data_IF_388126946651
#
_entry.id   IF_388126946651
#
_cell.length_a   1.000
_cell.length_b   1.000
_cell.length_c   1.000
_cell.angle_alpha   90.00
_cell.angle_beta   90.00
_cell.angle_gamma   90.00
#
_symmetry.space_group_name_H-M   'P 1'
#
loop_
_entity.id
_entity.type
_entity.pdbx_description
1 polymer ?
#
# COMPACT_ATOMS: atom_id res chain seq x y z
N UNK A 1 -29.60 6.03 10.23
CA UNK A 1 -28.62 5.62 11.45
C UNK A 1 -27.29 6.44 11.34
N UNK A 2 -26.09 6.29 11.48
CA UNK A 2 -24.97 7.46 11.46
C UNK A 2 -24.36 6.02 12.23
N UNK A 3 -23.27 5.35 10.93
CA UNK A 3 -22.34 4.35 11.19
C UNK A 3 -21.04 4.56 11.81
N UNK A 4 -20.03 4.30 12.14
CA UNK A 4 -18.62 4.43 12.37
C UNK A 4 -18.08 4.02 11.05
N UNK A 5 -16.52 4.19 11.66
CA UNK A 5 -16.03 3.67 10.29
C UNK A 5 -15.04 2.34 10.70
N UNK A 6 -16.21 1.14 10.12
CA UNK A 6 -15.38 -0.20 10.43
C UNK A 6 -13.59 -0.13 10.31
N UNK A 7 -12.99 0.79 9.18
CA UNK A 7 -11.62 0.47 9.10
C UNK A 7 -10.68 1.33 9.91
N UNK A 8 -11.24 2.13 11.40
CA UNK A 8 -10.52 2.49 12.38
C UNK A 8 -10.11 1.44 13.17
N UNK A 9 -9.28 1.71 13.80
CA UNK A 9 -8.54 0.77 14.47
C UNK A 9 -9.60 -0.01 15.91
N UNK A 10 -10.34 1.30 16.43
CA UNK A 10 -11.10 0.84 17.33
C UNK A 10 -12.56 0.61 16.99
N UNK A 11 -13.15 0.96 15.81
CA UNK A 11 -14.73 0.13 15.60
C UNK A 11 -14.02 -1.05 14.78
N UNK A 12 -12.49 -1.34 14.43
CA UNK A 12 -12.41 -2.43 13.81
C UNK A 12 -12.17 -3.48 15.02
N UNK A 13 -11.70 -3.19 16.10
CA UNK A 13 -11.43 -4.15 17.45
C UNK A 13 -12.74 -4.36 18.40
N UNK A 14 -13.68 -3.14 18.19
CA UNK A 14 -15.11 -3.20 19.04
C UNK A 14 -15.67 -4.06 17.76
N UNK A 15 -15.62 -4.07 16.69
CA UNK A 15 -16.88 -4.98 15.94
C UNK A 15 -16.15 -6.38 15.76
N UNK A 16 -14.95 -6.74 15.68
CA UNK A 16 -14.39 -8.28 15.42
C UNK A 16 -13.77 -8.79 16.59
N UNK A 17 -13.14 -7.97 17.54
CA UNK A 17 -12.30 -8.25 18.43
C UNK A 17 -12.70 -8.75 19.81
N UNK A 18 -14.29 -8.34 20.16
CA UNK A 18 -14.65 -8.23 21.72
C UNK A 18 -15.24 -9.73 21.94
N UNK A 19 -15.37 -9.94 22.82
CA UNK A 19 -16.54 -11.52 23.46
C UNK A 19 -17.74 -11.61 23.21
N UNK A 20 -18.18 -10.64 22.49
CA UNK A 20 -19.50 -10.67 21.86
C UNK A 20 -19.98 -10.34 21.03
N UNK A 21 -18.83 -10.45 20.02
CA UNK A 21 -18.99 -10.49 18.65
C UNK A 21 -17.90 -11.83 17.90
N UNK A 22 -18.05 -13.07 19.05
CA UNK A 22 -17.02 -14.17 18.30
C UNK A 22 -18.24 -14.53 17.13
N UNK A 23 -20.02 -14.67 16.34
CA UNK A 23 -20.41 -15.01 15.75
C UNK A 23 -19.84 -13.83 14.22
N UNK A 24 -20.21 -12.78 14.87
CA UNK A 24 -19.35 -11.52 14.10
C UNK A 24 -17.97 -12.20 12.75
N UNK A 25 -17.30 -12.49 14.24
CA UNK A 25 -15.76 -13.18 13.71
C UNK A 25 -15.82 -14.37 12.88
N UNK A 26 -16.78 -14.83 13.63
CA UNK A 26 -16.73 -16.69 12.46
C UNK A 26 -17.22 -16.52 11.27
N UNK A 27 -18.30 -15.30 11.10
CA UNK A 27 -18.71 -14.94 9.35
C UNK A 27 -17.87 -14.24 8.54
N UNK A 28 -17.37 -13.53 9.51
CA UNK A 28 -16.54 -12.73 8.45
C UNK A 28 -15.35 -13.81 8.02
N UNK A 29 -14.27 -14.62 8.68
CA UNK A 29 -13.26 -14.90 8.70
C UNK A 29 -13.44 -16.77 7.30
N UNK A 30 -15.04 -17.16 8.04
CA UNK A 30 -15.81 -17.85 6.80
C UNK A 30 -15.93 -17.17 5.47
N UNK A 31 -16.03 -16.32 5.14
CA UNK A 31 -16.61 -15.57 3.74
C UNK A 31 -15.04 -15.14 3.38
N UNK A 32 -14.38 -14.27 3.91
CA UNK A 32 -13.12 -14.19 3.39
C UNK A 32 -12.34 -15.54 3.05
N UNK A 33 -12.13 -16.23 4.30
CA UNK A 33 -11.21 -17.37 3.99
C UNK A 33 -11.33 -18.75 3.28
N UNK A 34 -12.86 -18.99 3.59
CA UNK A 34 -13.69 -20.01 3.14
C UNK A 34 -14.53 -19.81 2.33
N UNK A 35 -14.36 -18.75 1.18
CA UNK A 35 -15.39 -18.48 0.36
C UNK A 35 -17.12 -18.53 0.91
N UNK A 36 -17.23 -18.17 2.04
CA UNK A 36 -18.59 -18.51 2.61
C UNK A 36 -18.68 -19.98 2.96
N UNK A 37 -17.97 -20.93 3.28
CA UNK A 37 -18.50 -21.98 3.98
C UNK A 37 -18.36 -22.42 5.08
N UNK A 38 -19.06 -22.95 5.82
CA UNK A 38 -19.47 -22.95 7.21
C UNK A 38 -18.13 -23.90 7.92
N UNK A 39 -17.34 -23.16 7.49
CA UNK A 39 -15.62 -24.31 7.83
C UNK A 39 -15.44 -24.17 9.20
N UNK A 40 -15.61 -22.99 9.80
CA UNK A 40 -15.24 -22.28 11.20
C UNK A 40 -16.25 -22.38 11.98
N UNK A 41 -16.69 -23.10 12.80
CA UNK A 41 -17.41 -23.56 13.76
C UNK A 41 -17.62 -22.39 15.14
N UNK A 42 -16.25 -22.35 15.87
CA UNK A 42 -16.14 -21.53 16.95
C UNK A 42 -14.23 -21.04 17.15
N UNK A 43 -14.64 -19.52 17.50
CA UNK A 43 -13.49 -18.91 17.60
C UNK A 43 -12.95 -18.41 19.45
N UNK A 44 -11.45 -18.67 19.83
CA UNK A 44 -11.32 -18.03 20.81
C UNK A 44 -10.30 -16.96 20.58
N UNK A 45 -10.68 -15.52 21.14
CA UNK A 45 -10.54 -14.59 21.26
C UNK A 45 -9.46 -14.60 22.32
N UNK A 46 -8.25 -14.14 21.69
CA UNK A 46 -6.57 -14.62 22.32
C UNK A 46 -6.08 -12.98 22.56
N UNK A 47 -5.64 -12.82 23.59
CA UNK A 47 -4.72 -11.35 23.93
C UNK A 47 -3.87 -10.99 22.69
N UNK A 48 -4.21 -9.90 22.01
CA UNK A 48 -3.22 -9.25 20.47
C UNK A 48 -1.67 -8.77 20.95
N UNK A 49 -1.85 -8.54 22.60
CA UNK A 49 0.31 -8.75 23.02
C UNK A 49 0.59 -9.68 22.24
N UNK A 50 2.11 -9.64 21.93
CA UNK A 50 2.76 -10.34 21.48
C UNK A 50 4.23 -10.04 22.58
N UNK A 51 4.80 -10.71 23.59
CA UNK A 51 5.46 -10.08 23.96
C UNK A 51 6.97 -11.21 23.33
N UNK A 52 7.86 -9.89 23.80
CA UNK A 52 9.21 -11.11 23.48
C UNK A 52 9.72 -11.89 24.22
N UNK A 53 9.90 -13.18 23.35
CA UNK A 53 10.53 -14.58 24.53
C UNK A 53 11.97 -13.87 24.84
N UNK A 54 12.84 -12.74 24.00
CA UNK A 54 13.96 -12.46 24.81
C UNK A 54 14.27 -10.87 24.70
N UNK A 55 15.22 -10.42 25.50
CA UNK A 55 15.52 -9.17 26.24
C UNK A 55 15.63 -8.51 25.18
N UNK A 56 15.12 -7.82 24.34
CA UNK A 56 15.72 -6.39 23.19
C UNK A 56 15.03 -6.72 21.99
N UNK A 57 14.37 -8.25 22.22
CA UNK A 57 13.11 -8.12 20.91
C UNK A 57 12.05 -7.08 21.11
N UNK A 58 11.55 -6.53 19.70
CA UNK A 58 10.34 -5.71 19.99
C UNK A 58 9.00 -6.80 19.70
N UNK A 59 8.27 -5.86 21.07
CA UNK A 59 7.00 -5.58 21.13
C UNK A 59 6.30 -5.75 20.07
N UNK A 60 5.05 -6.98 19.64
CA UNK A 60 4.16 -6.65 19.15
C UNK A 60 2.61 -6.64 19.41
N UNK A 61 1.83 -5.38 18.47
CA UNK A 61 0.36 -5.14 19.17
C UNK A 61 -0.31 -6.09 17.78
N UNK A 62 -1.19 -6.69 17.94
CA UNK A 62 -1.32 -7.01 16.82
C UNK A 62 -3.20 -6.19 16.99
N UNK A 63 -4.17 -6.26 15.91
CA UNK A 63 -5.70 -5.59 16.00
C UNK A 63 -6.59 -6.65 16.71
N UNK A 64 -6.33 -8.15 15.98
CA UNK A 64 -6.97 -9.33 16.81
C UNK A 64 -6.15 -10.32 16.28
N UNK A 65 -6.30 -11.24 17.24
CA UNK A 65 -5.95 -12.40 17.62
C UNK A 65 -6.78 -13.63 17.72
N UNK A 66 -6.66 -14.71 17.09
CA UNK A 66 -7.89 -15.72 17.72
C UNK A 66 -7.35 -17.39 16.89
N UNK A 67 -7.95 -18.24 17.64
CA UNK A 67 -7.58 -19.53 17.42
C UNK A 67 -9.18 -20.02 16.95
N UNK A 68 -8.77 -20.80 16.06
CA UNK A 68 -10.24 -21.35 15.47
C UNK A 68 -10.25 -22.64 16.30
N UNK A 69 -11.07 -23.47 15.81
CA UNK A 69 -11.72 -24.61 16.36
C UNK A 69 -10.96 -25.83 15.82
N UNK A 70 -10.40 -25.98 14.65
CA UNK A 70 -9.20 -26.85 14.01
C UNK A 70 -7.62 -26.29 14.46
N UNK A 71 -7.68 -25.55 15.08
CA UNK A 71 -6.35 -25.29 16.09
C UNK A 71 -5.28 -23.73 15.28
N UNK A 72 -5.95 -23.51 14.01
CA UNK A 72 -5.36 -22.73 13.68
C UNK A 72 -5.32 -21.21 13.80
N UNK A 73 -3.83 -20.52 14.28
CA UNK A 73 -4.25 -19.48 14.62
C UNK A 73 -4.30 -18.34 13.62
N UNK A 74 -5.76 -17.55 14.10
CA UNK A 74 -5.12 -15.78 12.77
C UNK A 74 -4.93 -14.92 13.55
N UNK A 75 -4.31 -14.35 12.85
CA UNK A 75 -3.41 -12.51 12.97
C UNK A 75 -4.68 -11.75 11.77
N UNK A 76 -5.15 -10.96 12.66
CA UNK A 76 -5.65 -10.39 11.69
C UNK A 76 -5.38 -8.38 12.54
N UNK A 77 -5.59 -8.30 10.60
CA UNK A 77 -4.75 -6.72 10.89
C UNK A 77 -5.61 -5.76 10.32
N UNK A 78 -6.09 -4.54 10.15
CA UNK A 78 -6.71 -3.43 9.64
C UNK A 78 -5.33 -2.28 9.23
N UNK A 79 -5.56 -1.77 8.10
CA UNK A 79 -4.25 -1.07 7.99
C UNK A 79 -4.63 -0.11 6.87
N UNK A 80 -5.03 1.20 7.40
CA UNK A 80 -5.41 2.25 6.39
C UNK A 80 -4.47 3.19 5.58
N UNK A 81 -3.32 3.08 5.73
CA UNK A 81 -2.12 3.94 5.60
C UNK A 81 -1.01 3.07 4.94
N UNK A 82 -0.62 2.93 3.51
CA UNK A 82 0.67 2.57 3.26
C UNK A 82 1.77 3.13 4.25
N UNK A 83 2.28 2.65 4.55
CA UNK A 83 3.82 2.60 5.63
C UNK A 83 5.09 1.93 5.13
N UNK A 84 6.04 2.69 4.47
CA UNK A 84 7.13 1.88 4.64
C UNK A 84 7.45 0.42 5.25
N UNK A 85 7.89 -0.73 4.78
CA UNK A 85 8.24 -1.59 5.62
C UNK A 85 7.19 -2.40 6.26
N UNK A 86 5.97 -2.39 5.90
CA UNK A 86 4.31 -2.81 6.02
C UNK A 86 4.56 -3.97 5.82
N UNK A 87 5.06 -4.61 4.87
CA UNK A 87 4.90 -5.80 3.83
C UNK A 87 6.14 -7.08 5.23
N UNK A 88 7.23 -6.14 5.51
CA UNK A 88 8.07 -6.67 6.78
C UNK A 88 7.34 -7.07 8.01
N UNK A 89 6.49 -6.25 8.16
CA UNK A 89 5.77 -6.30 9.71
C UNK A 89 4.93 -7.56 9.63
N UNK A 90 3.63 -7.34 8.55
CA UNK A 90 2.85 -8.45 8.51
C UNK A 90 3.77 -9.98 8.27
N UNK A 91 4.89 -9.99 7.55
CA UNK A 91 6.13 -11.05 7.70
C UNK A 91 6.35 -11.27 9.21
N UNK A 92 6.58 -10.69 9.35
CA UNK A 92 7.45 -11.07 11.00
C UNK A 92 6.13 -11.03 12.36
N UNK A 93 5.42 -10.40 11.93
CA UNK A 93 4.41 -10.75 13.19
C UNK A 93 3.72 -12.20 12.60
N UNK A 94 3.68 -12.69 11.33
CA UNK A 94 3.41 -13.85 11.21
C UNK A 94 3.83 -14.78 11.71
N UNK A 95 5.54 -14.88 11.41
CA UNK A 95 6.73 -15.72 11.88
C UNK A 95 6.80 -15.84 13.55
N UNK A 96 6.31 -14.58 14.04
CA UNK A 96 6.35 -14.46 15.72
C UNK A 96 5.27 -15.16 16.08
N UNK A 97 4.18 -15.28 15.61
CA UNK A 97 2.99 -15.63 15.96
C UNK A 97 3.59 -17.22 15.83
N UNK A 98 3.81 -17.65 14.82
CA UNK A 98 4.19 -19.15 15.00
C UNK A 98 5.16 -19.56 15.73
N UNK A 99 6.36 -19.26 15.31
CA UNK A 99 8.08 -19.41 16.35
C UNK A 99 7.43 -19.06 17.89
N UNK A 100 6.34 -18.28 18.50
CA UNK A 100 6.50 -18.40 19.85
C UNK A 100 5.68 -19.35 20.49
N UNK A 101 4.88 -20.56 20.00
CA UNK A 101 4.33 -21.17 20.26
C UNK A 101 4.81 -22.39 21.19
N UNK A 102 5.90 -22.84 21.14
CA UNK A 102 6.89 -23.90 21.85
C UNK A 102 7.29 -23.57 22.89
N UNK A 103 7.32 -24.03 23.83
CA UNK A 103 8.17 -23.95 25.12
C UNK A 103 9.57 -24.71 25.32
N UNK A 104 10.59 -24.42 25.94
CA UNK A 104 11.47 -25.21 26.27
C UNK A 104 11.12 -27.04 26.59
N UNK A 105 11.74 -27.84 25.42
CA UNK A 105 11.32 -29.17 25.04
C UNK A 105 10.16 -30.02 24.62
N UNK A 106 9.54 -28.70 24.01
CA UNK A 106 8.34 -29.58 23.18
C UNK A 106 8.23 -30.12 21.91
N UNK A 107 7.66 -30.40 21.33
CA UNK A 107 7.94 -31.06 19.90
C UNK A 107 7.30 -30.10 19.32
N UNK A 108 7.89 -30.24 18.04
CA UNK A 108 8.05 -29.27 16.46
C UNK A 108 6.03 -29.79 15.95
N UNK A 109 6.06 -31.27 16.13
CA UNK A 109 4.63 -31.34 16.10
C UNK A 109 3.24 -31.11 16.87
N UNK A 110 3.69 -30.29 17.41
CA UNK A 110 2.62 -29.60 18.18
C UNK A 110 2.36 -27.67 17.90
N UNK A 111 2.91 -27.67 16.76
CA UNK A 111 3.13 -26.00 16.08
C UNK A 111 1.23 -25.83 15.41
N UNK A 112 0.95 -25.17 15.76
CA UNK A 112 -0.22 -25.09 15.23
C UNK A 112 0.01 -23.78 13.97
N UNK A 113 -0.86 -23.99 12.65
CA UNK A 113 -1.06 -23.25 11.91
C UNK A 113 -1.12 -21.71 12.27
N UNK A 114 -0.54 -20.84 11.07
CA UNK A 114 -0.72 -19.47 11.11
C UNK A 114 -1.52 -18.91 10.01
N UNK A 115 -2.45 -17.98 10.03
CA UNK A 115 -2.66 -17.22 9.52
C UNK A 115 -2.70 -15.92 9.32
N UNK A 116 -2.20 -15.00 8.92
CA UNK A 116 -1.92 -13.32 8.87
C UNK A 116 -2.85 -12.62 7.96
N UNK A 117 -4.02 -12.40 8.38
CA UNK A 117 -5.17 -11.77 7.30
C UNK A 117 -4.88 -10.41 7.36
N UNK A 118 -5.00 -9.86 6.48
CA UNK A 118 -4.58 -8.43 6.29
C UNK A 118 -5.55 -7.93 5.32
N UNK A 119 -6.29 -6.75 6.23
CA UNK A 119 -7.33 -5.93 5.16
C UNK A 119 -6.71 -4.15 5.24
N UNK A 120 -6.58 -4.40 4.10
CA UNK A 120 -5.45 -3.06 3.83
C UNK A 120 -6.76 -2.11 2.62
N UNK A 121 -6.61 -0.62 2.80
CA UNK A 121 -7.08 0.27 2.44
C UNK A 121 -6.59 1.19 1.35
N UNK A 122 -5.63 0.47 0.68
CA UNK A 122 -4.92 0.76 -0.09
C UNK A 122 -4.34 -0.73 -1.27
N UNK A 123 -4.10 -0.11 -2.36
CA UNK A 123 -3.66 -0.87 -3.40
C UNK A 123 -2.19 -1.49 -2.67
N UNK A 124 -1.38 -2.90 -2.13
CA UNK A 124 -0.27 -3.48 -2.28
C UNK A 124 0.19 -4.42 -3.26
N UNK A 125 -0.48 -5.01 -3.90
CA UNK A 125 0.04 -5.64 -5.00
C UNK A 125 -0.38 -5.09 -6.13
N UNK A 126 -0.48 -4.04 -7.20
CA UNK A 126 -0.45 -3.23 -8.79
C UNK A 126 -0.48 -4.33 -9.71
N UNK A 127 0.01 -5.49 -9.47
CA UNK A 127 0.29 -6.58 -10.38
C UNK A 127 -1.50 -7.62 -10.43
N UNK A 128 -1.61 -7.49 -9.22
CA UNK A 128 -2.88 -8.43 -9.05
C UNK A 128 -4.10 -8.18 -8.80
N UNK A 129 -4.62 -8.43 -10.31
CA UNK A 129 -6.41 -7.89 -10.08
C UNK A 129 -7.38 -8.64 -8.78
N UNK A 130 -7.20 -9.38 -8.17
CA UNK A 130 -8.44 -9.54 -6.74
C UNK A 130 -7.83 -8.90 -5.96
N UNK A 131 -9.01 -8.77 -5.37
CA UNK A 131 -9.41 -8.47 -4.07
C UNK A 131 -8.43 -9.01 -2.98
N UNK A 132 -8.51 -10.47 -2.77
CA UNK A 132 -8.08 -11.47 -2.04
C UNK A 132 -6.92 -12.08 -2.65
N UNK A 133 -5.64 -11.53 -2.20
CA UNK A 133 -4.70 -12.57 -2.31
C UNK A 133 -4.28 -13.27 -1.92
N UNK A 134 -3.36 -14.71 -1.61
CA UNK A 134 -3.24 -15.63 -0.60
C UNK A 134 -1.65 -15.96 -1.12
N UNK A 135 -0.74 -15.83 0.20
CA UNK A 135 0.79 -16.28 -0.65
C UNK A 135 1.37 -17.51 0.68
N UNK A 136 1.55 -18.32 0.09
CA UNK A 136 2.04 -19.75 0.74
C UNK A 136 3.57 -20.16 0.45
N UNK A 137 4.53 -20.92 1.30
CA UNK A 137 5.34 -21.03 0.92
C UNK A 137 5.79 -22.14 -0.44
N UNK A 138 6.07 -22.09 -1.26
CA UNK A 138 6.67 -22.53 -2.43
C UNK A 138 8.31 -22.71 -2.82
N UNK A 139 8.82 -23.78 -3.79
CA UNK A 139 9.86 -23.77 -4.10
C UNK A 139 10.19 -23.04 -5.42
N UNK A 140 11.13 -22.39 -5.48
CA UNK A 140 11.43 -20.50 -6.30
C UNK A 140 10.91 -21.79 -7.80
N UNK A 141 12.10 -22.54 -8.18
CA UNK A 141 11.61 -22.76 -9.96
C UNK A 141 10.30 -23.55 -10.27
N UNK A 142 10.09 -24.26 -9.39
CA UNK A 142 8.99 -25.42 -9.65
C UNK A 142 7.74 -24.62 -9.25
N UNK A 143 7.58 -23.84 -8.50
CA UNK A 143 6.61 -23.29 -7.75
C UNK A 143 5.53 -24.87 -7.40
N UNK A 144 6.78 -25.65 -7.12
CA UNK A 144 5.57 -26.81 -6.28
C UNK A 144 5.66 -26.27 -4.39
N UNK A 145 4.41 -26.73 -3.93
CA UNK A 145 4.12 -26.03 -2.60
C UNK A 145 4.96 -26.96 -1.65
N UNK A 146 5.75 -26.25 -0.58
CA UNK A 146 5.74 -26.74 0.60
C UNK A 146 5.75 -27.84 1.27
N UNK A 147 5.50 -28.92 2.10
CA UNK A 147 4.70 -30.31 2.49
C UNK A 147 3.85 -29.92 3.67
N UNK A 148 4.34 -28.42 4.52
CA UNK A 148 3.25 -28.03 5.22
C UNK A 148 2.55 -26.42 5.20
N UNK A 149 1.32 -26.31 5.71
CA UNK A 149 1.35 -25.18 4.89
C UNK A 149 0.84 -24.04 5.90
N UNK A 150 1.87 -24.39 7.21
CA UNK A 150 1.48 -23.83 8.62
C UNK A 150 1.80 -22.10 8.56
N UNK A 151 2.21 -21.22 7.26
CA UNK A 151 2.37 -20.10 7.40
C UNK A 151 1.24 -19.51 6.80
N UNK A 152 0.44 -18.65 6.14
CA UNK A 152 -0.31 -18.19 4.95
C UNK A 152 -0.51 -16.96 5.67
N UNK A 153 -0.15 -15.71 4.45
CA UNK A 153 -0.34 -14.70 4.52
C UNK A 153 -1.50 -14.52 3.13
N UNK A 154 -2.85 -13.43 4.14
CA UNK A 154 -3.89 -13.68 3.51
C UNK A 154 -4.13 -11.69 3.28
N UNK A 155 -3.94 -10.99 1.89
CA UNK A 155 -4.46 -10.05 1.87
C UNK A 155 -6.16 -9.33 1.17
N UNK A 156 -6.86 -8.75 1.71
CA UNK A 156 -7.38 -8.31 1.42
C UNK A 156 -7.31 -6.79 0.87
N UNK A 157 -7.69 -6.51 -0.41
CA UNK A 157 -7.07 -5.07 -0.89
C UNK A 157 -8.53 -4.50 -1.25
N UNK A 158 -9.05 -3.86 -0.19
CA UNK A 158 -10.55 -2.73 -0.25
C UNK A 158 -10.50 -2.18 -1.26
N UNK A 159 -9.21 -1.40 -1.64
CA UNK A 159 -9.74 -0.51 -3.39
C UNK A 159 -10.17 -1.09 -4.67
N UNK A 160 -9.78 -2.67 -4.23
CA UNK A 160 -9.89 -3.29 -5.93
C UNK A 160 -11.23 -4.24 -6.16
N UNK A 161 -12.24 -3.73 -5.14
CA UNK A 161 -13.35 -4.02 -4.93
C UNK A 161 -14.61 -3.10 -5.14
N UNK A 162 -15.10 -3.27 -6.52
CA UNK A 162 -15.82 -1.84 -7.45
C UNK A 162 -17.15 -2.71 -7.65
N UNK A 163 -17.73 -3.92 -7.36
CA UNK A 163 -19.14 -3.99 -7.08
C UNK A 163 -20.56 -3.14 -6.65
N UNK A 164 -21.07 -2.84 -7.34
CA UNK A 164 -21.84 -2.19 -6.66
C UNK A 164 -23.15 -3.08 -5.55
N UNK A 165 -24.40 -3.06 -4.87
CA UNK A 165 -24.79 -3.38 -3.70
C UNK A 165 -25.73 -4.45 -4.51
N UNK A 166 -26.35 -3.64 -5.78
CA UNK A 166 -27.29 -4.86 -6.73
C UNK A 166 -26.53 -6.25 -7.05
N UNK A 167 -24.71 -5.91 -7.03
CA UNK A 167 -24.74 -7.17 -7.59
C UNK A 167 -23.55 -8.02 -6.33
N UNK A 168 -23.96 -7.70 -5.42
CA UNK A 168 -23.65 -8.62 -3.99
C UNK A 168 -24.07 -9.79 -4.03
N UNK A 169 -23.40 -10.80 -4.07
CA UNK A 169 -23.75 -12.27 -3.62
C UNK A 169 -23.54 -12.80 -2.97
N UNK A 170 -21.66 -13.11 -2.28
CA UNK A 170 -21.38 -14.14 -1.73
C UNK A 170 -21.22 -13.11 -0.54
N UNK A 171 -21.09 -14.05 0.63
CA UNK A 171 -20.90 -13.66 1.90
C UNK A 171 -19.33 -12.93 1.94
N UNK A 172 -18.36 -13.16 1.23
CA UNK A 172 -16.94 -12.63 1.23
C UNK A 172 -17.59 -10.96 0.95
N UNK A 173 -18.50 -10.93 -0.54
CA UNK A 173 -18.80 -9.39 -0.76
C UNK A 173 -19.26 -8.62 -0.21
N UNK A 174 -19.94 -9.46 0.84
CA UNK A 174 -20.65 -8.61 1.76
C UNK A 174 -19.90 -8.08 2.83
N UNK A 175 -18.99 -8.94 3.11
CA UNK A 175 -18.69 -8.49 4.32
C UNK A 175 -17.10 -7.17 3.79
N UNK A 176 -16.51 -7.69 2.36
CA UNK A 176 -15.84 -6.49 1.60
C UNK A 176 -16.42 -5.31 1.58
N UNK A 177 -17.73 -5.27 1.31
CA UNK A 177 -18.73 -3.88 0.96
C UNK A 177 -18.89 -2.94 2.62
N UNK A 178 -19.40 -4.02 3.32
CA UNK A 178 -19.69 -3.36 4.73
C UNK A 178 -18.01 -2.75 5.02
N UNK A 179 -16.76 -3.36 5.33
CA UNK A 179 -15.70 -2.77 5.85
C UNK A 179 -15.87 -1.65 4.78
N UNK A 180 -15.78 -1.40 3.68
CA UNK A 180 -15.82 -0.25 2.59
C UNK A 180 -16.86 1.06 2.73
N UNK A 181 -18.15 0.34 2.59
CA UNK A 181 -19.25 1.68 2.46
C UNK A 181 -20.12 2.24 3.86
N UNK A 182 -19.84 1.19 5.02
CA UNK A 182 -20.55 1.13 6.18
C UNK A 182 -20.93 2.77 6.43
N UNK A 183 -19.45 3.33 6.78
CA UNK A 183 -19.55 5.00 7.46
C UNK A 183 -20.18 5.76 6.35
N UNK A 184 -20.49 5.51 4.86
CA UNK A 184 -21.63 5.90 4.01
C UNK A 184 -23.30 6.00 4.06
N UNK A 185 -23.29 4.77 5.11
CA UNK A 185 -24.69 4.26 4.64
C UNK A 185 -25.44 4.98 5.66
N UNK A 186 -27.31 5.36 5.37
CA UNK A 186 -27.58 5.92 6.42
C UNK A 186 -28.85 4.23 6.82
N UNK A 187 -28.90 3.48 5.67
CA UNK A 187 -29.90 2.38 6.61
C UNK A 187 -29.06 1.14 5.82
N UNK A 188 -29.22 -0.01 6.25
CA UNK A 188 -28.33 -1.25 6.36
C UNK A 188 -29.14 -1.77 4.80
N UNK A 189 -28.62 -1.96 3.80
CA UNK A 189 -29.26 -2.46 2.50
C UNK A 189 -29.67 -4.03 2.70
N UNK A 190 -30.78 -3.83 1.99
CA UNK A 190 -31.46 -5.83 1.95
C UNK A 190 -30.24 -6.06 1.82
N UNK A 191 -29.65 -6.52 0.99
CA UNK A 191 -28.86 -7.59 0.26
C UNK A 191 -27.51 -7.74 1.84
N UNK A 192 -27.62 -6.92 2.51
CA UNK A 192 -26.57 -7.34 4.00
C UNK A 192 -27.65 -7.44 5.31
N UNK A 193 -28.39 -7.16 5.05
CA UNK A 193 -29.51 -7.65 6.13
C UNK A 193 -30.13 -8.56 6.42
N UNK A 194 -29.86 -9.53 5.37
CA UNK A 194 -30.31 -11.28 5.27
C UNK A 194 -29.66 -11.71 6.09
N UNK A 195 -27.86 -11.31 6.43
CA UNK A 195 -26.83 -11.97 7.22
C UNK A 195 -26.87 -11.38 8.53
N UNK A 196 -27.22 -12.18 9.58
CA UNK A 196 -27.82 -11.99 10.74
C UNK A 196 -26.49 -11.53 11.66
N UNK A 197 -25.27 -11.78 11.31
CA UNK A 197 -23.51 -11.07 11.79
C UNK A 197 -23.76 -10.17 11.35
N UNK A 198 -23.61 -9.28 9.76
CA UNK A 198 -23.93 -8.61 9.40
C UNK A 198 -25.01 -7.37 10.38
N UNK A 199 -26.15 -7.81 10.51
CA UNK A 199 -26.67 -7.31 11.19
C UNK A 199 -26.47 -6.39 11.85
N UNK A 200 -26.04 -7.45 13.19
CA UNK A 200 -25.05 -7.55 14.35
C UNK A 200 -24.13 -6.49 14.48
N UNK A 201 -23.31 -6.97 13.09
CA UNK A 201 -21.92 -6.02 13.04
C UNK A 201 -22.33 -4.26 12.91
N UNK A 202 -23.97 -4.13 11.93
CA UNK A 202 -23.77 -2.91 12.07
C UNK A 202 -24.21 -2.04 13.35
N UNK A 203 -25.40 -3.29 14.18
CA UNK A 203 -25.56 -2.50 15.14
C UNK A 203 -24.88 -2.31 16.33
N UNK A 204 -23.27 -2.97 15.92
CA UNK A 204 -22.14 -2.38 17.03
C UNK A 204 -21.85 -1.30 16.45
N UNK A 205 -21.63 -1.10 15.34
CA UNK A 205 -21.16 0.07 14.42
C UNK A 205 -21.86 1.47 14.39
N UNK A 206 -23.22 1.07 15.31
CA UNK A 206 -23.73 2.40 15.01
C UNK A 206 -23.76 3.16 16.48
N UNK A 207 -23.39 4.46 15.88
CA UNK A 207 -22.89 5.52 17.05
C UNK A 207 -23.71 5.84 18.42
N UNK A 208 -25.10 5.65 17.54
CA UNK A 208 -26.11 4.90 18.74
C UNK A 208 -26.03 4.35 19.91
N UNK A 209 -25.61 3.12 19.67
CA UNK A 209 -25.05 2.05 21.03
C UNK A 209 -23.35 1.95 21.28
N UNK A 210 -22.65 3.23 21.22
CA UNK A 210 -21.74 3.52 21.13
C UNK A 210 -22.03 4.52 22.69
N UNK A 211 -21.13 4.68 23.79
CA UNK A 211 -21.15 5.28 25.27
C UNK A 211 -20.45 6.65 24.70
N UNK A 212 -20.78 7.90 25.45
CA UNK A 212 -20.04 8.94 25.53
C UNK A 212 -18.37 8.52 25.24
N UNK A 213 -17.55 7.97 26.14
CA UNK A 213 -16.06 7.93 26.21
C UNK A 213 -15.63 7.11 25.02
N UNK A 214 -16.44 5.45 24.74
CA UNK A 214 -16.40 5.63 23.32
C UNK A 214 -16.73 5.92 21.96
N UNK A 215 -17.08 7.41 22.56
CA UNK A 215 -17.39 7.92 21.09
C UNK A 215 -16.07 9.13 21.18
N UNK A 216 -15.73 9.85 22.16
CA UNK A 216 -14.91 10.79 22.42
C UNK A 216 -13.57 9.11 21.47
N UNK A 217 -13.16 8.30 22.07
CA UNK A 217 -12.20 8.19 21.96
C UNK A 217 -11.95 7.61 20.41
N UNK A 218 -13.34 7.27 19.89
CA UNK A 218 -13.23 7.36 18.17
C UNK A 218 -12.76 8.13 17.47
N UNK A 219 -13.73 9.64 17.88
CA UNK A 219 -13.53 11.05 16.97
C UNK A 219 -11.56 11.49 17.60
N UNK A 220 -11.03 11.21 18.52
CA UNK A 220 -10.13 11.36 18.87
C UNK A 220 -8.97 10.41 18.14
N UNK A 221 -9.08 9.49 17.66
CA UNK A 221 -8.65 8.69 16.76
C UNK A 221 -8.77 8.58 15.24
N UNK A 222 -10.19 9.11 14.96
CA UNK A 222 -9.77 9.55 13.27
C UNK A 222 -9.78 10.73 13.01
N UNK A 223 -9.37 11.82 14.31
CA UNK A 223 -8.51 12.71 13.63
C UNK A 223 -6.81 12.30 14.07
N UNK A 224 -6.64 11.96 14.49
CA UNK A 224 -4.94 11.28 14.14
C UNK A 224 -5.02 10.77 13.19
N UNK A 225 -5.95 10.19 12.68
CA UNK A 225 -5.65 9.59 10.99
C UNK A 225 -6.11 10.21 10.03
N UNK A 226 -6.86 11.00 10.38
CA UNK A 226 -6.92 12.46 9.11
C UNK A 226 -5.64 13.03 9.12
N UNK A 227 -5.40 13.50 10.14
CA UNK A 227 -3.94 14.71 10.50
C UNK A 227 -2.88 13.70 9.70
N UNK A 228 -2.21 12.08 9.88
CA UNK A 228 -1.48 11.55 9.24
C UNK A 228 -1.91 11.32 7.81
N UNK A 229 -3.15 10.98 7.34
CA UNK A 229 -3.29 10.77 5.88
C UNK A 229 -2.97 12.24 4.97
N UNK A 230 -3.21 13.59 5.67
CA UNK A 230 -3.32 14.67 5.48
C UNK A 230 -1.56 15.09 5.01
N UNK A 231 -0.49 14.85 6.24
CA UNK A 231 0.47 15.09 6.33
C UNK A 231 1.24 14.21 5.40
N UNK A 232 0.93 13.22 4.72
CA UNK A 232 1.45 11.93 3.56
C UNK A 232 1.06 12.50 2.03
N UNK A 233 -0.16 13.30 2.44
CA UNK A 233 -0.91 13.55 1.07
C UNK A 233 0.04 15.43 0.43
N UNK A 234 0.22 15.53 1.71
CA UNK A 234 1.58 17.31 1.58
C UNK A 234 2.64 16.37 1.40
N UNK A 235 2.92 16.02 1.65
CA UNK A 235 4.63 15.13 1.77
C UNK A 235 4.78 14.86 0.09
N UNK A 236 3.82 14.21 -0.16
CA UNK A 236 3.72 13.86 -1.65
C UNK A 236 3.80 15.04 -2.60
N UNK A 237 2.36 16.18 -2.13
CA UNK A 237 2.22 16.88 -3.28
C UNK A 237 3.82 17.63 -3.55
N UNK A 238 4.56 18.00 -2.20
CA UNK A 238 6.12 18.79 -2.20
C UNK A 238 6.35 18.07 -3.06
N UNK A 239 6.80 16.79 -2.72
CA UNK A 239 7.75 15.90 -3.61
C UNK A 239 7.29 16.10 -4.98
N UNK A 240 6.41 15.98 -5.39
CA UNK A 240 5.82 15.82 -6.95
C UNK A 240 6.46 17.37 -7.66
N UNK A 241 6.12 18.38 -6.66
CA UNK A 241 6.24 19.30 -7.14
C UNK A 241 7.73 19.88 -7.27
N UNK A 242 8.73 19.57 -6.82
CA UNK A 242 9.97 19.29 -6.44
C UNK A 242 11.04 18.71 -7.51
N UNK A 243 10.18 17.39 -8.05
CA UNK A 243 10.19 16.85 -9.09
C UNK A 243 9.96 17.34 -10.47
N UNK A 244 8.87 18.47 -10.92
CA UNK A 244 8.78 19.23 -11.53
C UNK A 244 9.48 20.08 -11.98
N UNK A 245 10.15 21.13 -10.68
CA UNK A 245 10.86 22.09 -11.24
C UNK A 245 12.31 21.37 -11.46
N UNK A 246 13.12 20.05 -11.24
CA UNK A 246 14.28 20.14 -11.41
C UNK A 246 13.96 19.83 -13.08
N UNK A 247 13.27 18.53 -13.22
CA UNK A 247 12.94 18.59 -14.50
C UNK A 247 12.67 19.80 -15.85
N UNK A 248 12.00 20.73 -15.09
CA UNK A 248 12.18 22.42 -15.74
C UNK A 248 12.99 22.69 -16.19
N UNK A 249 13.91 22.60 -15.33
CA UNK A 249 15.48 23.07 -14.57
C UNK A 249 16.56 22.52 -15.76
N UNK A 250 16.33 21.17 -15.97
CA UNK A 250 17.02 20.09 -16.53
C UNK A 250 16.57 20.40 -18.28
N UNK A 251 15.68 20.61 -18.64
CA UNK A 251 15.12 21.29 -19.96
C UNK A 251 15.75 22.02 -20.52
N UNK A 252 15.26 23.70 -19.57
CA UNK A 252 16.31 24.93 -19.96
C UNK A 252 17.91 24.53 -20.14
N UNK A 253 18.67 23.98 -19.03
CA UNK A 253 20.22 23.45 -19.34
C UNK A 253 20.45 22.91 -20.68
N UNK A 254 19.49 22.27 -20.63
CA UNK A 254 19.75 21.00 -22.03
C UNK A 254 19.26 22.12 -23.45
N UNK A 255 18.20 23.08 -23.47
CA UNK A 255 18.29 23.66 -24.55
C UNK A 255 19.55 24.60 -24.77
N UNK A 256 20.13 25.49 -23.57
CA UNK A 256 21.04 26.13 -23.84
C UNK A 256 22.14 25.54 -23.97
N UNK A 257 22.16 24.54 -23.71
CA UNK A 257 23.96 23.45 -24.23
C UNK A 257 23.53 23.43 -25.53
N UNK A 258 22.45 23.19 -26.40
CA UNK A 258 22.21 22.74 -27.62
C UNK A 258 22.18 23.88 -28.21
N UNK A 259 21.60 25.21 -27.84
CA UNK A 259 22.12 26.50 -28.47
C UNK A 259 23.71 27.30 -28.19
N UNK A 260 24.36 26.99 -27.35
CA UNK A 260 25.53 27.14 -27.64
C UNK A 260 26.26 26.41 -28.31
N UNK A 261 25.96 25.09 -28.63
CA UNK A 261 26.64 23.95 -29.37
C UNK A 261 26.55 24.13 -30.94
N UNK A 262 25.12 24.80 -31.23
CA UNK A 262 24.62 24.69 -32.69
C UNK A 262 25.53 26.53 -33.11
N UNK A 263 25.88 27.47 -31.86
CA UNK A 263 26.30 28.51 -31.88
C UNK A 263 28.13 28.32 -32.44
N UNK A 264 28.64 27.21 -31.78
CA UNK A 264 29.94 27.21 -32.05
C UNK A 264 30.35 26.38 -32.96
N UNK A 265 29.19 25.24 -33.32
CA UNK A 265 29.48 24.56 -34.67
C UNK A 265 29.79 25.38 -36.05
N UNK A 266 28.36 26.57 -35.84
CA UNK A 266 28.51 27.60 -36.95
C UNK A 266 29.58 27.84 -36.71
N UNK A 267 30.20 28.77 -35.69
CA UNK A 267 31.04 29.52 -36.40
C UNK A 267 32.43 29.16 -36.49
N UNK A 268 32.67 27.42 -36.03
CA UNK A 268 34.12 26.67 -36.97
C UNK A 268 33.74 26.34 -38.59
N UNK A 269 32.50 26.27 -39.07
CA UNK A 269 32.24 25.87 -39.93
C UNK A 269 32.21 27.27 -41.00
N UNK A 270 32.09 28.22 -40.27
CA UNK A 270 32.30 29.76 -41.12
C UNK A 270 33.94 30.06 -41.12
N UNK A 271 34.72 29.42 -39.33
CA UNK A 271 35.89 29.50 -39.94
C UNK A 271 36.72 28.78 -41.08
N UNK A 272 36.51 27.30 -40.77
CA UNK A 272 36.97 26.05 -41.84
C UNK A 272 36.76 26.71 -42.91
N UNK A 273 35.28 27.58 -43.73
CA UNK A 273 34.98 27.64 -44.77
C UNK A 273 36.02 29.01 -45.21
N UNK A 274 36.30 30.02 -44.36
CA UNK A 274 37.26 30.97 -44.42
C UNK A 274 38.92 30.77 -44.81
N UNK A 275 39.10 29.42 -44.17
CA UNK A 275 40.56 28.91 -44.11
C UNK A 275 41.00 28.35 -45.96
N UNK A 276 39.64 28.07 -46.40
CA UNK A 276 39.56 27.67 -47.65
C UNK A 276 39.41 28.84 -48.53
N UNK A 277 39.09 29.74 -48.70
CA UNK A 277 39.16 31.32 -49.31
C UNK A 277 40.10 31.92 -48.96
N UNK A 278 41.18 31.66 -48.20
CA UNK A 278 42.32 32.58 -47.84
C UNK A 278 43.33 32.52 -49.21
N UNK A 279 43.00 31.81 -49.86
CA UNK A 279 44.39 31.46 -51.09
C UNK A 279 43.84 32.17 -52.24
N UNK A 280 42.68 32.44 -52.64
CA UNK A 280 42.00 32.40 -53.58
C UNK A 280 40.71 33.91 -53.51
N UNK A 281 40.83 34.66 -52.64
CA UNK A 281 39.95 35.82 -52.32
C UNK A 281 40.48 37.04 -51.27
N UNK A 282 40.37 38.27 -51.43
CA UNK A 282 40.68 38.92 -50.38
C UNK A 282 39.59 38.97 -49.20
N UNK A 283 40.59 39.39 -48.20
CA UNK A 283 39.87 39.84 -46.44
C UNK A 283 38.14 39.94 -46.90
N UNK A 284 37.97 41.23 -47.58
CA UNK A 284 36.91 41.95 -47.69
C UNK A 284 35.65 40.84 -48.28
N UNK A 285 36.19 39.79 -49.16
CA UNK A 285 35.22 39.24 -49.86
C UNK A 285 35.10 37.68 -49.41
N UNK A 286 36.26 37.51 -48.49
CA UNK A 286 35.69 36.38 -47.51
C UNK A 286 34.89 36.96 -46.28
N UNK A 287 35.00 38.48 -45.44
CA UNK A 287 34.21 38.55 -44.86
C UNK A 287 33.07 38.42 -45.36
N UNK A 288 32.25 39.08 -46.06
CA UNK A 288 30.91 39.39 -46.90
C UNK A 288 30.03 37.75 -47.03
N UNK A 289 31.71 36.63 -47.19
CA UNK A 289 30.81 35.07 -47.54
C UNK A 289 30.44 34.95 -46.66
N UNK A 290 31.52 35.01 -45.35
CA UNK A 290 31.35 34.00 -43.90
C UNK A 290 30.71 34.72 -42.75
N UNK A 291 30.61 36.17 -43.19
CA UNK A 291 29.84 37.06 -41.84
C UNK A 291 30.94 37.34 -40.81
N UNK A 292 32.42 36.74 -41.07
CA UNK A 292 33.22 36.75 -40.15
C UNK A 292 34.16 37.80 -39.84
N UNK A 293 34.37 38.70 -38.76
CA UNK A 293 34.87 39.61 -38.39
C UNK A 293 36.43 39.59 -39.48
N UNK A 294 37.05 41.05 -39.88
CA UNK A 294 38.06 41.08 -40.21
C UNK A 294 39.45 40.97 -39.66
N UNK A 295 39.26 41.04 -38.54
CA UNK A 295 40.16 40.57 -37.90
C UNK A 295 40.27 39.05 -37.41
N UNK A 296 39.20 38.48 -37.23
CA UNK A 296 39.37 36.70 -37.12
C UNK A 296 39.70 36.16 -38.51
N UNK A 297 39.58 36.96 -39.77
CA UNK A 297 40.18 36.73 -40.81
C UNK A 297 41.77 36.55 -41.09
N UNK A 298 41.99 37.91 -40.65
CA UNK A 298 43.71 38.25 -40.22
C UNK A 298 44.25 37.10 -39.33
N UNK A 299 43.61 36.68 -38.01
CA UNK A 299 43.92 36.19 -37.59
C UNK A 299 44.28 34.74 -37.75
N UNK A 300 43.38 34.38 -38.57
CA UNK A 300 43.46 32.96 -39.86
C UNK A 300 44.38 32.85 -40.72
N UNK A 301 44.70 34.15 -41.56
CA UNK A 301 45.48 33.93 -42.20
C UNK A 301 46.65 33.76 -41.70
N UNK A 302 47.42 34.17 -40.48
CA UNK A 302 48.74 34.43 -39.75
C UNK A 302 49.24 33.04 -39.22
N UNK A 303 47.95 32.13 -39.05
CA UNK A 303 48.03 30.91 -38.62
C UNK A 303 48.20 29.39 -39.91
N UNK A 304 48.30 30.22 -41.15
CA UNK A 304 48.11 29.48 -42.28
C UNK A 304 49.80 29.95 -43.00
#
# INVERSE_FOLDING_TARGET
MIFINPKSDFAFKKIFGSEQSHDILISFLNGILYDGQSTIESVQILNPYQPPKVRGMKDTFLDIKAKLDNGITVIIEMQVLNVEGFEKRVLYNAAKGYSTQLSIGEDYMQLDPVIALTIADFEMFPGLNTVVSRFVLKEKTFLIDYPIDDLELVFVELPKFHSPIEEIRSLKEQWIYFLQNARTLNNIPSQLSETPALQKAFTVASQANLTREELEEFEGREMVLHDRRNSIIYERKKGLKALEDLRQQGLKESEEQRSQGLEQGDRIAREQIAQQLLTVMSDEQIAATTGLSSETIQRLRTQT
#
